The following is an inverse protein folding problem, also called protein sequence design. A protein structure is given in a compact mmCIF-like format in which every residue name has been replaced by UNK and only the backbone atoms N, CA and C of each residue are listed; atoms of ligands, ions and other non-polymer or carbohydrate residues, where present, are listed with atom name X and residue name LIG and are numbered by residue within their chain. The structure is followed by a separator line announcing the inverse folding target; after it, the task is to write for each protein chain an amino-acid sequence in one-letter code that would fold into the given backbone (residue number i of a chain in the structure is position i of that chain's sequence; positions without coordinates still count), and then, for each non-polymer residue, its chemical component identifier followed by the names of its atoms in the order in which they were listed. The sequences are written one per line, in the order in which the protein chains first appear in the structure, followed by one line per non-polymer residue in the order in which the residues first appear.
data_IF_705380371043
#
_entry.id   IF_705380371043
#
_cell.length_a   1.000
_cell.length_b   1.000
_cell.length_c   1.000
_cell.angle_alpha   90.00
_cell.angle_beta   90.00
_cell.angle_gamma   90.00
#
_symmetry.space_group_name_H-M   'P 1'
#
loop_
_entity.id
_entity.type
_entity.pdbx_description
1 polymer ?
#
# COMPACT_ATOMS: atom_id res chain seq x y z
N UNK A 1 7.89 -17.38 -22.11
CA UNK A 1 6.36 -17.36 -21.40
C UNK A 1 5.28 -16.20 -22.06
N UNK A 2 4.47 -16.71 -22.81
CA UNK A 2 3.43 -15.47 -23.27
C UNK A 2 3.22 -15.05 -22.13
N UNK A 3 2.84 -13.59 -22.17
CA UNK A 3 2.02 -12.55 -21.18
C UNK A 3 0.48 -13.41 -20.57
N UNK A 4 0.35 -14.65 -20.91
CA UNK A 4 -1.21 -14.66 -20.93
C UNK A 4 -1.09 -15.98 -20.49
N UNK A 5 -0.23 -16.19 -19.77
CA UNK A 5 -0.23 -17.77 -18.60
C UNK A 5 -0.14 -17.11 -16.91
N UNK A 6 0.56 -15.98 -16.49
CA UNK A 6 0.60 -15.56 -15.18
C UNK A 6 -0.38 -15.11 -14.66
N UNK A 7 -0.64 -15.33 -13.09
CA UNK A 7 -1.77 -15.24 -12.11
C UNK A 7 -1.74 -13.69 -12.16
N UNK A 8 -3.28 -13.53 -12.19
CA UNK A 8 -3.78 -12.04 -12.36
C UNK A 8 -3.71 -11.76 -10.95
N UNK A 9 -3.42 -10.33 -10.41
CA UNK A 9 -2.66 -10.20 -9.43
C UNK A 9 -3.50 -8.15 -8.64
N UNK A 10 -4.52 -8.15 -8.45
CA UNK A 10 -4.64 -7.04 -7.73
C UNK A 10 -3.86 -5.94 -6.93
N UNK A 11 -3.82 -4.95 -6.78
CA UNK A 11 -3.40 -4.22 -5.78
C UNK A 11 -4.64 -3.31 -5.20
N UNK A 12 -4.41 -3.38 -3.63
CA UNK A 12 -5.44 -2.43 -3.53
C UNK A 12 -5.47 -1.25 -2.34
N UNK A 13 -5.19 0.32 -2.78
CA UNK A 13 -4.95 1.02 -2.12
C UNK A 13 -5.48 1.56 -1.09
N UNK A 14 -5.50 1.58 0.26
CA UNK A 14 -6.35 1.82 0.98
C UNK A 14 -6.59 3.36 1.23
N UNK A 15 -7.01 4.34 1.32
CA UNK A 15 -6.74 5.69 1.39
C UNK A 15 -8.00 6.53 1.46
N UNK A 16 -8.90 5.70 2.66
CA UNK A 16 -10.61 6.50 2.89
C UNK A 16 -10.35 7.08 4.08
N UNK A 17 -9.16 7.27 5.47
CA UNK A 17 -9.10 7.90 6.18
C UNK A 17 -9.39 8.80 6.14
N UNK A 18 -9.98 9.58 7.42
CA UNK A 18 -10.89 11.03 7.55
C UNK A 18 -9.59 12.10 8.03
N UNK A 19 -8.61 11.38 8.41
CA UNK A 19 -7.24 12.16 8.69
C UNK A 19 -7.48 13.12 9.77
N UNK A 20 -8.14 12.61 10.62
CA UNK A 20 -8.54 13.82 11.85
C UNK A 20 -7.74 14.19 12.44
N UNK A 21 -6.42 13.50 13.39
CA UNK A 21 -5.64 13.82 14.03
C UNK A 21 -4.38 14.99 13.04
N UNK A 22 -4.86 15.36 11.46
CA UNK A 22 -4.20 15.98 10.67
C UNK A 22 -5.25 17.32 10.65
N UNK A 23 -6.48 17.22 10.76
CA UNK A 23 -7.07 18.36 10.54
C UNK A 23 -7.19 19.05 8.96
N UNK A 24 -6.53 18.28 7.67
CA UNK A 24 -6.58 18.22 6.88
C UNK A 24 -6.27 16.63 5.93
N UNK A 25 -6.76 15.85 4.33
CA UNK A 25 -6.37 15.10 4.08
C UNK A 25 -5.15 14.65 4.19
N UNK A 26 -4.51 13.96 4.41
CA UNK A 26 -3.25 13.69 4.63
C UNK A 26 -2.62 12.74 3.83
N UNK A 27 -3.57 12.52 2.67
CA UNK A 27 -3.29 12.05 1.18
C UNK A 27 -2.73 13.03 0.49
N UNK A 28 -2.82 14.27 0.46
CA UNK A 28 -2.34 15.63 -0.13
C UNK A 28 -1.02 16.25 0.53
N UNK A 29 -0.83 15.51 1.58
CA UNK A 29 0.52 16.10 2.10
C UNK A 29 1.37 16.01 1.02
N UNK A 30 2.17 17.56 0.98
CA UNK A 30 3.31 17.57 -0.17
C UNK A 30 4.19 16.62 0.43
N UNK A 31 4.85 15.51 -0.29
CA UNK A 31 6.20 15.23 -0.22
C UNK A 31 7.40 15.38 -1.23
N UNK A 32 8.37 16.23 -1.08
CA UNK A 32 9.05 16.47 -2.32
C UNK A 32 8.31 17.14 -3.15
N UNK A 33 8.00 16.72 -4.41
CA UNK A 33 7.37 16.94 -5.66
C UNK A 33 6.06 16.62 -5.51
N UNK A 34 5.58 15.72 -4.97
CA UNK A 34 4.34 14.81 -5.11
C UNK A 34 3.67 14.94 -3.71
N UNK A 35 2.15 14.13 -3.85
CA UNK A 35 1.67 14.02 -2.59
C UNK A 35 1.99 12.79 -2.02
N UNK A 36 1.36 12.79 -0.66
CA UNK A 36 2.08 11.45 -0.34
C UNK A 36 1.33 10.01 -0.98
N UNK A 37 0.01 10.13 -1.57
CA UNK A 37 -0.94 8.98 -2.20
C UNK A 37 -0.17 9.15 -3.43
N UNK A 38 0.14 9.91 -4.16
CA UNK A 38 0.67 9.67 -5.41
C UNK A 38 2.26 9.11 -5.20
N UNK A 39 2.58 8.80 -3.96
CA UNK A 39 3.89 7.74 -4.09
C UNK A 39 3.63 6.73 -4.41
N UNK A 40 2.55 6.28 -2.98
CA UNK A 40 2.30 5.36 -3.25
C UNK A 40 1.60 4.09 -4.36
N UNK A 41 0.71 5.30 -5.16
CA UNK A 41 0.23 5.07 -6.54
C UNK A 41 1.11 4.57 -7.42
N UNK A 42 2.56 5.53 -7.61
CA UNK A 42 3.48 5.67 -8.47
C UNK A 42 3.93 4.33 -8.56
N UNK A 43 4.72 3.81 -7.50
CA UNK A 43 4.87 2.80 -6.92
C UNK A 43 4.03 1.45 -7.15
N UNK A 44 2.44 0.97 -7.51
CA UNK A 44 1.73 0.80 -7.09
C UNK A 44 1.98 0.54 -8.81
N UNK A 45 1.40 1.29 -9.32
CA UNK A 45 1.98 1.16 -10.84
C UNK A 45 2.62 0.52 -11.79
N UNK A 46 4.35 0.71 -11.05
CA UNK A 46 5.05 0.23 -11.37
C UNK A 46 5.26 -1.02 -11.31
N UNK A 47 4.62 -1.47 -10.31
CA UNK A 47 4.91 -3.26 -9.89
C UNK A 47 4.17 -3.91 -11.05
N UNK A 48 4.24 -5.47 -10.75
CA UNK A 48 3.72 -6.27 -11.28
C UNK A 48 2.30 -6.60 -11.26
N UNK A 49 1.74 -5.93 -10.48
CA UNK A 49 0.10 -5.76 -9.90
C UNK A 49 -0.91 -5.54 -11.72
N UNK A 50 -1.70 -6.12 -11.82
CA UNK A 50 -2.42 -6.04 -12.82
C UNK A 50 -3.13 -5.01 -13.34
N UNK A 51 -3.75 -4.45 -11.88
CA UNK A 51 -5.17 -4.01 -11.69
C UNK A 51 -4.64 -2.89 -10.56
N UNK A 52 -5.21 -2.20 -10.31
CA UNK A 52 -5.04 -0.82 -8.97
C UNK A 52 -6.81 -0.84 -9.05
N UNK A 53 -6.90 -0.74 -7.46
CA UNK A 53 -8.15 -0.65 -6.80
C UNK A 53 -8.27 0.71 -5.94
N UNK A 54 -7.92 1.61 -6.15
CA UNK A 54 -7.72 2.98 -5.32
C UNK A 54 -9.33 3.27 -4.74
N UNK A 55 -8.99 2.95 -3.25
CA UNK A 55 -10.58 3.14 -2.04
C UNK A 55 -10.35 4.64 -1.44
N UNK A 56 -11.29 5.49 -2.06
CA UNK A 56 -11.45 6.86 -1.33
C UNK A 56 -12.61 7.09 -0.57
N UNK A 57 -12.44 7.90 0.81
CA UNK A 57 -13.53 7.91 1.49
C UNK A 57 -13.80 9.52 1.75
N UNK A 58 -13.39 10.28 2.86
CA UNK A 58 -13.95 11.60 2.70
C UNK A 58 -13.10 12.48 1.50
N UNK A 59 -13.55 13.65 1.06
CA UNK A 59 -12.74 14.03 0.06
C UNK A 59 -12.14 13.49 -1.17
N UNK A 60 -13.46 12.58 -1.36
CA UNK A 60 -12.71 11.65 -2.41
C UNK A 60 -12.71 12.70 -3.90
N UNK A 61 -13.53 13.70 -4.24
CA UNK A 61 -13.24 14.67 -5.21
C UNK A 61 -12.12 15.40 -5.30
N UNK A 62 -12.28 15.91 -3.71
CA UNK A 62 -10.64 16.69 -4.10
C UNK A 62 -8.92 15.51 -3.69
N UNK A 63 -9.11 14.76 -3.45
CA UNK A 63 -8.20 13.52 -3.32
C UNK A 63 -8.01 13.54 -4.85
N UNK A 64 -9.10 12.88 -6.00
CA UNK A 64 -9.26 12.77 -7.47
C UNK A 64 -8.60 14.01 -8.03
N UNK A 65 -8.72 15.07 -7.82
CA UNK A 65 -8.50 15.92 -8.86
C UNK A 65 -7.20 16.16 -8.79
N UNK A 66 -6.41 16.14 -7.48
CA UNK A 66 -5.05 16.36 -6.90
C UNK A 66 -3.75 15.50 -7.54
N UNK A 67 -4.47 14.14 -7.49
CA UNK A 67 -3.57 12.86 -8.01
C UNK A 67 -3.41 12.53 -9.99
N UNK A 68 -2.53 12.11 -10.26
CA UNK A 68 -2.36 11.88 -11.26
C UNK A 68 -2.81 10.37 -11.77
N UNK A 69 -3.67 9.91 -12.85
CA UNK A 69 -3.93 8.40 -12.83
C UNK A 69 -3.69 8.38 -14.30
N UNK A 70 -2.10 7.54 -14.33
CA UNK A 70 -1.82 7.06 -15.76
C UNK A 70 -3.04 6.61 -16.69
N UNK A 71 -3.01 6.69 -18.05
CA UNK A 71 -4.19 6.15 -18.91
C UNK A 71 -3.81 4.73 -19.59
N UNK A 72 -2.42 4.27 -19.48
CA UNK A 72 -2.15 2.75 -19.63
C UNK A 72 -2.36 1.82 -18.69
N UNK A 73 -3.00 2.34 -17.22
CA UNK A 73 -2.94 1.36 -16.32
C UNK A 73 -4.46 1.16 -15.93
N UNK A 74 -4.83 -0.27 -15.71
CA UNK A 74 -6.19 -0.34 -15.44
C UNK A 74 -6.13 -0.03 -13.50
N UNK A 75 -6.96 1.38 -13.59
CA UNK A 75 -6.81 1.94 -12.28
C UNK A 75 -8.59 2.31 -12.04
N UNK A 76 -9.22 1.79 -11.17
CA UNK A 76 -10.38 1.84 -10.37
C UNK A 76 -10.34 2.56 -9.29
N UNK A 77 -11.12 3.83 -9.65
CA UNK A 77 -11.21 4.35 -8.11
C UNK A 77 -12.81 4.23 -7.42
N UNK A 78 -13.00 4.16 -6.63
CA UNK A 78 -14.31 3.79 -5.88
C UNK A 78 -14.12 4.52 -4.31
N UNK A 79 -15.29 4.89 -4.22
CA UNK A 79 -15.59 6.24 -3.28
C UNK A 79 -16.27 5.16 -1.95
N UNK A 80 -16.03 4.79 -0.70
CA UNK A 80 -16.55 4.35 0.20
C UNK A 80 -17.55 5.09 1.25
N UNK A 81 -18.71 5.12 1.04
CA UNK A 81 -19.30 5.82 1.59
C UNK A 81 -19.40 5.59 3.38
N UNK A 82 -19.07 4.34 3.36
CA UNK A 82 -19.27 3.64 4.76
C UNK A 82 -17.21 3.83 5.52
N UNK A 83 -16.60 5.18 5.51
CA UNK A 83 -15.53 4.84 5.47
C UNK A 83 -15.45 5.46 6.77
N UNK A 84 -16.29 5.58 8.07
CA UNK A 84 -16.35 5.71 9.12
C UNK A 84 -16.59 5.03 10.16
N UNK A 85 -17.39 3.63 9.22
CA UNK A 85 -17.25 2.23 10.09
C UNK A 85 -16.46 1.64 10.33
N UNK A 86 -14.90 2.56 10.21
CA UNK A 86 -13.25 1.98 9.98
C UNK A 86 -12.78 1.26 8.99
N UNK A 87 -11.54 0.65 9.07
CA UNK A 87 -10.47 0.42 7.59
C UNK A 87 -11.42 -0.91 7.26
N UNK A 88 -12.22 -1.79 7.70
CA UNK A 88 -12.42 -3.15 7.47
C UNK A 88 -13.57 -3.01 6.36
N UNK A 89 -14.33 -1.84 6.22
CA UNK A 89 -15.09 -1.56 5.00
C UNK A 89 -14.90 -1.10 4.04
N UNK A 90 -13.44 -0.28 3.76
CA UNK A 90 -12.70 0.24 2.71
C UNK A 90 -12.03 -1.26 2.47
N UNK A 91 -11.30 -1.95 3.12
CA UNK A 91 -11.26 -3.29 2.10
C UNK A 91 -11.95 -4.40 1.91
N UNK A 92 -13.24 -4.33 2.78
CA UNK A 92 -14.14 -5.13 2.03
C UNK A 92 -15.20 -4.77 0.46
N UNK A 93 -14.56 -3.17 0.61
CA UNK A 93 -15.21 -2.72 -0.85
C UNK A 93 -13.85 -2.69 -2.00
N UNK A 94 -12.73 -2.66 -1.38
CA UNK A 94 -11.47 -3.42 -2.54
C UNK A 94 -11.80 -4.39 -2.85
N UNK A 95 -11.78 -5.09 -2.11
CA UNK A 95 -11.62 -6.72 -2.18
C UNK A 95 -13.22 -7.05 -3.27
N UNK A 96 -14.07 -6.48 -3.37
CA UNK A 96 -15.83 -6.60 -4.14
C UNK A 96 -15.20 -6.09 -5.30
N UNK A 97 -14.26 -4.57 -5.48
CA UNK A 97 -13.91 -3.77 -6.69
C UNK A 97 -13.28 -4.33 -7.08
N UNK A 98 -12.42 -5.49 -7.16
CA UNK A 98 -10.97 -6.19 -7.60
C UNK A 98 -11.51 -6.99 -8.77
N UNK A 99 -10.91 -7.12 -9.25
CA UNK A 99 -11.41 -7.71 -11.29
C UNK A 99 -11.64 -9.13 -10.56
N UNK A 100 -12.71 -10.26 -10.92
CA UNK A 100 -12.94 -11.42 -10.78
C UNK A 100 -11.76 -12.76 -11.38
N UNK A 101 -10.85 -11.74 -12.14
CA UNK A 101 -10.07 -12.63 -12.50
C UNK A 101 -9.05 -12.78 -11.48
N UNK A 102 -9.28 -11.64 -10.59
CA UNK A 102 -7.94 -12.09 -9.25
C UNK A 102 -7.73 -13.04 -8.81
N UNK A 103 -6.47 -13.90 -8.83
CA UNK A 103 -6.36 -15.01 -7.59
C UNK A 103 -5.82 -14.39 -6.39
N UNK A 104 -5.55 -12.88 -6.23
CA UNK A 104 -4.90 -12.00 -5.26
C UNK A 104 -5.24 -11.01 -5.16
N UNK A 105 -5.52 -10.09 -3.90
CA UNK A 105 -5.15 -8.73 -3.65
C UNK A 105 -3.99 -8.56 -2.64
N UNK A 106 -3.01 -7.56 -3.13
CA UNK A 106 -2.10 -6.91 -2.47
C UNK A 106 -2.67 -5.58 -1.21
N UNK A 107 -2.79 -5.78 -0.29
CA UNK A 107 -3.35 -4.66 0.24
C UNK A 107 -1.90 -3.58 0.73
N UNK A 108 -2.46 -2.03 0.16
CA UNK A 108 -1.26 -0.61 0.35
C UNK A 108 -2.35 -0.23 1.49
N UNK A 109 -1.31 0.89 2.22
CA UNK A 109 -1.95 1.86 2.61
C UNK A 109 -1.45 3.11 2.17
N UNK A 110 -2.12 3.94 1.71
CA UNK A 110 -2.12 5.49 1.07
C UNK A 110 -1.53 6.17 1.83
N UNK A 111 -1.02 6.27 3.45
CA UNK A 111 -0.27 6.95 4.00
C UNK A 111 0.90 6.11 4.39
N UNK A 112 1.56 5.12 3.44
CA UNK A 112 3.16 4.70 3.86
C UNK A 112 3.87 4.90 2.06
N UNK A 113 4.00 6.38 2.22
CA UNK A 113 4.49 6.89 0.57
C UNK A 113 6.57 6.47 0.59
N UNK A 114 6.56 5.71 1.44
CA UNK A 114 8.23 5.11 0.88
C UNK A 114 7.91 3.44 0.87
N UNK A 115 6.47 3.09 0.38
CA UNK A 115 6.64 2.06 0.05
C UNK A 115 6.87 2.30 -2.15
N UNK A 116 7.51 0.67 -2.14
CA UNK A 116 8.90 0.96 -3.34
C UNK A 116 7.70 -0.14 -4.16
N UNK A 117 8.10 -0.14 -5.67
CA UNK A 117 7.83 -0.90 -6.37
C UNK A 117 8.57 -2.41 -6.04
N UNK A 118 9.98 -2.66 -5.73
CA UNK A 118 10.77 -3.60 -5.45
C UNK A 118 10.01 -4.49 -4.43
N UNK A 119 9.61 -3.82 -3.28
CA UNK A 119 8.96 -4.38 -2.44
C UNK A 119 7.85 -5.25 -2.59
N UNK A 120 6.87 -4.56 -3.23
CA UNK A 120 5.44 -4.90 -3.63
C UNK A 120 6.08 -6.05 -4.71
N UNK A 121 6.54 -6.04 -5.58
CA UNK A 121 7.04 -7.08 -6.72
C UNK A 121 7.67 -8.32 -6.02
N UNK A 122 8.24 -8.07 -4.82
CA UNK A 122 8.80 -9.15 -3.71
C UNK A 122 7.90 -9.75 -2.98
N UNK A 123 6.97 -9.08 -2.85
CA UNK A 123 5.87 -9.53 -1.95
C UNK A 123 4.79 -10.63 -2.65
N UNK A 124 4.85 -10.21 -4.31
CA UNK A 124 3.70 -10.80 -4.87
C UNK A 124 4.38 -12.12 -5.30
N UNK A 125 5.75 -12.16 -5.74
CA UNK A 125 6.30 -13.06 -6.40
C UNK A 125 6.59 -14.29 -4.99
N UNK A 126 6.59 -13.95 -3.72
CA UNK A 126 6.69 -14.27 -2.13
C UNK A 126 5.26 -15.69 -2.25
N UNK A 127 4.05 -14.70 -2.60
CA UNK A 127 3.16 -15.32 -2.67
C UNK A 127 2.27 -16.33 -3.43
N UNK A 128 3.00 -16.41 -4.77
CA UNK A 128 2.54 -16.91 -5.59
C UNK A 128 3.58 -18.55 -5.61
N UNK A 129 4.59 -18.30 -5.10
CA UNK A 129 5.72 -19.02 -4.44
C UNK A 129 5.01 -20.01 -3.31
N UNK A 130 4.65 -19.41 -1.97
CA UNK A 130 4.27 -19.59 -0.78
C UNK A 130 3.35 -20.53 -0.80
N UNK A 131 2.06 -20.22 -1.75
CA UNK A 131 1.07 -21.39 -1.64
C UNK A 131 -0.55 -20.90 -0.22
N UNK A 132 0.22 -19.95 0.25
CA UNK A 132 -0.08 -19.40 1.34
C UNK A 132 -1.13 -18.96 1.18
N UNK A 133 -2.89 -18.05 2.12
CA UNK A 133 -3.64 -17.39 1.99
C UNK A 133 -3.39 -15.79 2.35
N UNK A 134 -2.40 -15.92 2.94
CA UNK A 134 -1.83 -14.80 3.38
C UNK A 134 -0.55 -14.73 3.53
N UNK A 135 0.27 -13.58 3.19
CA UNK A 135 1.81 -13.85 2.55
C UNK A 135 2.07 -11.73 3.27
N UNK A 136 2.60 -11.65 4.42
CA UNK A 136 2.49 -10.11 4.58
C UNK A 136 4.58 -10.15 4.68
N UNK A 137 5.01 -9.03 5.10
CA UNK A 137 6.50 -8.56 5.00
C UNK A 137 6.97 -8.57 6.64
N UNK A 138 8.14 -8.96 6.98
CA UNK A 138 8.56 -9.22 8.50
C UNK A 138 9.69 -8.73 8.45
N UNK A 139 9.85 -6.77 8.64
CA UNK A 139 11.31 -6.43 8.97
C UNK A 139 12.12 -6.82 10.39
N UNK A 140 13.49 -6.39 10.25
CA UNK A 140 13.81 -6.70 11.28
C UNK A 140 13.94 -5.69 12.09
N UNK A 141 13.23 -4.55 12.08
CA UNK A 141 13.37 -3.13 13.32
C UNK A 141 14.14 -2.46 13.69
N UNK A 142 14.56 -1.47 13.81
CA UNK A 142 15.95 -1.22 15.01
C UNK A 142 15.82 -1.67 16.47
N UNK A 143 14.78 -2.05 16.84
CA UNK A 143 14.99 -2.67 17.90
C UNK A 143 15.25 -4.10 18.26
N UNK A 144 15.79 -4.95 16.89
CA UNK A 144 15.95 -6.13 17.21
C UNK A 144 14.45 -6.95 17.20
N UNK A 145 13.46 -6.29 17.39
CA UNK A 145 11.92 -7.12 17.36
C UNK A 145 11.78 -7.20 15.85
N UNK A 146 11.03 -8.25 15.30
CA UNK A 146 10.53 -8.10 14.40
C UNK A 146 9.10 -7.68 13.88
N UNK A 147 9.07 -6.63 13.23
CA UNK A 147 7.53 -5.77 13.07
C UNK A 147 7.23 -6.02 11.53
N UNK A 148 5.89 -6.57 11.42
CA UNK A 148 5.01 -7.10 10.25
C UNK A 148 4.63 -5.88 9.58
N UNK A 149 4.47 -5.84 8.16
CA UNK A 149 3.77 -4.70 7.78
C UNK A 149 3.00 -4.56 6.37
N UNK A 150 3.35 -3.91 5.25
CA UNK A 150 2.93 -3.80 4.08
C UNK A 150 3.52 -3.99 3.27
N UNK A 151 3.02 -3.96 1.64
CA UNK A 151 1.77 -4.70 1.72
C UNK A 151 1.41 -5.90 2.02
N UNK A 152 0.47 -6.34 2.09
CA UNK A 152 -0.10 -7.96 2.46
C UNK A 152 -0.69 -8.12 1.50
N UNK A 153 -0.17 -9.34 0.20
CA UNK A 153 -1.28 -10.57 -0.27
C UNK A 153 -2.63 -11.11 0.74
N UNK A 154 -3.45 -11.19 0.51
CA UNK A 154 -4.77 -12.04 0.53
C UNK A 154 -4.79 -13.01 -1.09
N UNK A 155 -4.71 -14.35 -0.15
CA UNK A 155 -5.34 -15.36 -1.72
C UNK A 155 -7.11 -14.75 -2.09
N UNK A 156 -7.55 -14.83 -2.80
CA UNK A 156 -9.25 -14.80 -3.44
C UNK A 156 -9.72 -15.80 -2.32
N UNK A 157 -9.06 -17.01 -2.52
CA UNK A 157 -10.25 -17.69 -1.35
C UNK A 157 -10.47 -17.49 0.01
N UNK A 158 -10.13 -16.58 0.45
CA UNK A 158 -10.17 -16.00 1.83
C UNK A 158 -10.73 -14.55 2.05
N UNK A 159 -11.31 -14.18 0.58
CA UNK A 159 -12.37 -12.70 0.46
C UNK A 159 -13.31 -13.31 1.22
N UNK A 160 -13.82 -14.12 1.43
CA UNK A 160 -15.41 -14.38 1.98
C UNK A 160 -15.09 -14.23 3.70
N UNK A 161 -14.20 -14.54 4.02
CA UNK A 161 -13.53 -14.16 5.76
C UNK A 161 -13.58 -12.81 5.58
N UNK A 162 -13.26 -11.98 4.86
CA UNK A 162 -12.03 -10.84 4.86
C UNK A 162 -14.18 -9.86 4.62
N UNK A 163 -15.08 -10.32 4.31
CA UNK A 163 -17.03 -9.78 4.45
C UNK A 163 -16.97 -9.42 5.58
N UNK A 164 -16.58 -10.28 6.77
CA UNK A 164 -17.04 -10.50 7.71
C UNK A 164 -16.04 -9.83 8.92
N UNK A 165 -15.32 -8.54 8.73
CA UNK A 165 -14.70 -7.94 8.92
C UNK A 165 -15.40 -6.66 9.54
N UNK A 166 -15.59 -6.20 10.55
CA UNK A 166 -15.83 -4.80 11.09
C UNK A 166 -15.00 -4.17 11.52
N UNK A 167 -15.15 -2.77 12.23
CA UNK A 167 -14.25 -1.58 12.55
C UNK A 167 -12.82 -1.43 12.24
N UNK A 168 -11.78 -0.90 12.90
CA UNK A 168 -10.39 -0.34 12.66
C UNK A 168 -9.44 -2.02 12.22
N UNK A 169 -10.00 -3.13 12.26
CA UNK A 169 -9.46 -4.06 12.87
C UNK A 169 -8.50 -4.49 11.48
N UNK A 170 -9.10 -4.21 9.92
CA UNK A 170 -8.53 -4.50 9.31
C UNK A 170 -8.15 -6.14 8.61
N UNK A 171 -7.59 -6.67 8.00
CA UNK A 171 -6.65 -7.59 7.89
C UNK A 171 -5.72 -8.68 9.06
N UNK A 172 -5.67 -7.86 10.17
CA UNK A 172 -4.75 -8.35 11.18
C UNK A 172 -5.65 -9.20 11.58
N UNK A 173 -6.84 -9.13 11.90
CA UNK A 173 -8.13 -10.00 12.61
C UNK A 173 -7.69 -11.07 11.98
N UNK A 174 -8.33 -11.62 10.77
CA UNK A 174 -7.89 -12.68 9.91
C UNK A 174 -6.57 -13.71 10.49
N UNK A 175 -5.69 -12.93 10.36
CA UNK A 175 -4.28 -13.27 10.29
C UNK A 175 -4.09 -13.84 11.72
N UNK A 176 -4.67 -13.23 13.18
CA UNK A 176 -4.87 -13.44 14.70
C UNK A 176 -5.70 -14.42 14.54
N UNK A 177 -6.80 -14.67 13.77
CA UNK A 177 -7.59 -15.78 14.05
C UNK A 177 -6.82 -17.36 13.36
N UNK A 178 -6.44 -16.69 12.05
CA UNK A 178 -5.84 -17.78 11.03
C UNK A 178 -4.23 -17.67 10.99
N UNK A 179 -3.31 -18.09 12.32
CA UNK A 179 -1.93 -17.83 12.10
C UNK A 179 -1.77 -18.95 11.03
N UNK A 180 -2.16 -19.91 10.97
CA UNK A 180 -2.05 -21.25 10.05
C UNK A 180 -1.74 -20.78 8.35
N UNK A 181 -2.61 -19.36 7.82
CA UNK A 181 -2.54 -18.99 6.69
C UNK A 181 -1.79 -18.13 6.28
N UNK A 182 -0.79 -17.60 7.02
CA UNK A 182 0.50 -16.27 7.03
C UNK A 182 1.85 -17.20 7.37
N UNK A 183 2.21 -16.59 6.02
CA UNK A 183 3.65 -16.46 5.40
C UNK A 183 4.00 -14.95 5.95
N UNK A 184 5.03 -15.40 6.67
CA UNK A 184 6.10 -14.04 6.92
C UNK A 184 7.38 -14.53 5.97
N UNK A 185 7.49 -12.97 5.28
CA UNK A 185 8.69 -12.90 4.06
C UNK A 185 9.45 -11.91 5.33
N UNK A 186 10.98 -12.71 5.14
CA UNK A 186 11.98 -11.57 6.29
C UNK A 186 12.34 -10.53 5.19
N UNK A 187 12.59 -9.02 5.67
CA UNK A 187 12.47 -8.16 5.02
C UNK A 187 13.48 -7.00 5.64
N UNK A 188 14.48 -6.64 4.84
CA UNK A 188 15.73 -5.97 5.50
C UNK A 188 15.18 -4.50 5.59
N UNK A 189 15.53 -3.83 6.33
CA UNK A 189 15.39 -2.56 7.13
C UNK A 189 14.16 -1.94 7.87
N UNK A 190 13.53 -1.51 8.01
CA UNK A 190 12.69 -0.42 8.40
C UNK A 190 11.21 -0.77 7.76
N UNK A 191 9.94 -1.06 8.27
CA UNK A 191 8.44 -1.09 7.48
C UNK A 191 8.79 0.79 7.16
N UNK A 192 7.78 0.83 5.96
CA UNK A 192 7.47 1.48 5.26
C UNK A 192 6.60 2.52 6.39
N UNK A 193 6.93 3.46 7.27
CA UNK A 193 6.07 3.92 8.05
C UNK A 193 5.14 4.52 7.98
N UNK A 194 3.71 4.70 8.82
CA UNK A 194 2.16 5.61 8.45
C UNK A 194 2.82 6.75 8.65
N UNK A 195 2.18 7.57 7.91
CA UNK A 195 2.11 8.93 8.43
C UNK A 195 0.56 9.61 9.19
N UNK A 196 1.10 9.66 9.91
CA UNK A 196 -0.34 9.64 10.96
C UNK A 196 -0.31 11.11 11.96
N UNK A 197 0.97 11.73 12.45
CA UNK A 197 1.05 12.67 12.98
C UNK A 197 1.69 13.34 11.98
N UNK A 198 1.76 15.04 12.69
CA UNK A 198 2.50 15.71 12.40
C UNK A 198 4.45 16.04 12.39
N UNK A 199 4.75 15.15 13.73
CA UNK A 199 6.16 14.59 13.93
C UNK A 199 6.08 13.39 12.53
N UNK A 200 5.28 12.36 12.42
CA UNK A 200 5.60 11.76 10.88
C UNK A 200 6.04 12.27 9.98
N UNK A 201 5.22 13.32 9.49
CA UNK A 201 5.16 14.06 8.23
C UNK A 201 6.22 15.05 8.33
N UNK A 202 7.21 15.56 9.11
CA UNK A 202 8.69 16.19 9.65
C UNK A 202 9.73 15.27 9.02
N UNK A 203 9.66 14.02 9.62
CA UNK A 203 10.13 13.30 9.34
C UNK A 203 10.52 12.74 8.49
N UNK A 204 9.51 12.44 7.73
CA UNK A 204 9.26 11.85 6.07
C UNK A 204 9.65 13.27 5.24
N UNK A 205 9.55 14.31 5.49
CA UNK A 205 10.37 15.50 4.73
C UNK A 205 11.16 15.30 4.61
N UNK A 206 12.15 15.38 5.69
CA UNK A 206 13.44 15.82 6.23
C UNK A 206 14.37 14.34 5.87
N UNK A 207 13.92 13.17 5.35
CA UNK A 207 14.61 11.97 4.78
C UNK A 207 14.43 12.55 3.25
N UNK A 208 13.35 12.76 3.32
CA UNK A 208 13.23 12.62 1.00
C UNK A 208 14.50 13.88 1.10
N UNK A 209 14.39 15.16 1.98
CA UNK A 209 15.40 16.13 1.79
C UNK A 209 16.66 16.06 2.02
N UNK A 210 16.95 14.86 3.08
CA UNK A 210 18.29 14.83 3.30
C UNK A 210 18.97 13.47 1.49
N UNK A 211 18.10 12.94 1.27
CA UNK A 211 18.02 11.81 -0.40
C UNK A 211 18.64 12.75 -1.35
N UNK A 212 17.69 13.73 -1.50
CA UNK A 212 17.87 14.97 -2.66
C UNK A 212 19.09 15.36 -2.48
N UNK A 213 19.74 16.02 -1.31
CA UNK A 213 21.00 16.80 -1.12
C UNK A 213 22.16 15.94 -1.55
N UNK A 214 22.20 14.43 -1.05
CA UNK A 214 22.88 13.06 -1.20
C UNK A 214 22.75 13.26 -3.06
N UNK A 215 21.87 13.10 -3.79
CA UNK A 215 21.83 12.73 -5.03
C UNK A 215 22.51 13.69 -5.97
N UNK A 216 22.27 14.89 -5.57
CA UNK A 216 22.83 16.58 -6.31
C UNK A 216 24.43 16.64 -6.12
N UNK A 217 24.82 16.24 -4.01
CA UNK A 217 25.77 15.85 -4.16
C UNK A 217 26.83 14.92 -5.33
N UNK A 218 26.55 13.92 -5.82
CA UNK A 218 27.50 13.39 -6.62
C UNK A 218 27.51 13.39 -8.05
N UNK A 219 27.47 14.85 -8.20
CA UNK A 219 27.96 15.53 -9.84
C UNK A 219 29.51 15.73 -9.23
N UNK A 220 30.49 15.05 -9.29
CA UNK A 220 31.71 15.80 -8.83
C UNK A 220 32.16 16.52 -10.29
N UNK A 221 32.77 17.75 -10.06
CA UNK A 221 32.99 18.47 -11.00
C UNK A 221 34.32 17.59 -11.78
N UNK A 222 33.99 16.69 -13.09
CA UNK A 222 35.56 16.69 -13.82
C UNK A 222 36.51 17.24 -13.90
N UNK A 223 37.58 16.59 -13.68
CA UNK A 223 39.15 16.63 -13.52
C UNK A 223 38.95 16.97 -15.34
N UNK A 224 39.61 18.28 -14.89
CA UNK A 224 40.08 19.08 -16.01
C UNK A 224 41.75 18.69 -16.34
#
# INVERSE_FOLDING_TARGET
MAAADRPFLSGIILAAGASTRMGRPKQLLPLGDRCLLQHVLDAAVASRLDEIVLVLGVQAKEVREAIRLPDERSIRVVVNPDYAQGQSSSLRLGLRSASPQSVAAGILLGDQPRITRQLIDRMAEAFLAAGSAIVRPLYAGASGRAVPGHPVFLARRIWLAAEQLEGDEGARVLMSAHPEWVTEIPVDGEPPGDIDTQGDYERAVDTVRGETIRASGQIEPGRR
#
